data_IF_548492700728
#
_entry.id   IF_548492700728
#
_cell.length_a   1.000
_cell.length_b   1.000
_cell.length_c   1.000
_cell.angle_alpha   90.00
_cell.angle_beta   90.00
_cell.angle_gamma   90.00
#
_symmetry.space_group_name_H-M   'P 1'
#
loop_
_entity.id
_entity.type
_entity.pdbx_description
1 polymer ?
#
# COMPACT_ATOMS: atom_id res chain seq x y z
N UNK A 1 3.17 8.98 -0.13
CA UNK A 1 3.18 7.31 1.09
C UNK A 1 4.57 7.68 1.62
N UNK A 2 4.46 6.61 2.91
CA UNK A 2 5.50 6.84 3.77
C UNK A 2 7.02 5.95 3.09
N UNK A 3 6.58 5.20 2.21
CA UNK A 3 7.49 4.56 1.30
C UNK A 3 8.46 5.72 0.66
N UNK A 4 7.71 6.56 0.18
CA UNK A 4 8.42 7.84 -0.60
C UNK A 4 9.66 8.85 0.62
N UNK A 5 9.30 8.30 2.15
CA UNK A 5 9.80 9.41 2.98
C UNK A 5 11.58 8.26 3.31
N UNK A 6 10.81 6.76 3.20
CA UNK A 6 11.83 6.00 3.18
C UNK A 6 12.98 6.10 2.02
N UNK A 7 12.11 6.18 0.89
CA UNK A 7 13.39 6.05 -0.09
C UNK A 7 14.13 7.27 -0.20
N UNK A 8 13.64 8.51 -0.08
CA UNK A 8 14.59 9.37 0.14
C UNK A 8 15.43 9.05 1.27
N UNK A 9 15.13 8.67 2.54
CA UNK A 9 15.83 9.11 3.06
C UNK A 9 17.23 7.66 3.06
N UNK A 10 16.94 6.77 1.95
CA UNK A 10 17.53 5.57 1.70
C UNK A 10 18.94 6.09 0.81
N UNK A 11 18.24 7.61 -0.09
CA UNK A 11 19.39 8.40 -1.19
C UNK A 11 20.13 9.17 -0.49
N UNK A 12 19.83 10.19 0.95
CA UNK A 12 20.46 10.18 1.45
C UNK A 12 21.63 9.74 2.65
N UNK A 13 21.22 8.63 3.43
CA UNK A 13 22.05 7.89 3.45
C UNK A 13 23.42 7.10 2.49
N UNK A 14 23.16 6.62 1.44
CA UNK A 14 23.94 6.18 -0.07
C UNK A 14 24.84 7.50 -0.17
N UNK A 15 24.19 8.75 -0.44
CA UNK A 15 24.59 10.19 -0.86
C UNK A 15 25.49 10.77 0.50
N UNK A 16 25.21 10.56 1.79
CA UNK A 16 26.17 11.08 2.30
C UNK A 16 26.95 10.00 4.00
N UNK A 17 26.99 8.57 2.98
CA UNK A 17 27.59 7.42 3.81
C UNK A 17 27.41 7.06 5.26
N UNK A 18 25.73 7.76 5.89
CA UNK A 18 25.83 7.88 6.80
C UNK A 18 25.46 6.08 7.38
N UNK A 19 25.46 6.31 8.94
CA UNK A 19 24.90 5.13 9.59
C UNK A 19 23.93 4.24 8.87
N UNK A 20 23.78 2.99 8.63
CA UNK A 20 22.85 1.72 8.88
C UNK A 20 21.43 2.36 9.71
N UNK A 21 22.30 2.87 11.15
CA UNK A 21 20.90 2.96 11.78
C UNK A 21 20.11 3.63 11.33
N UNK A 22 20.07 4.69 10.35
CA UNK A 22 19.12 5.60 9.83
C UNK A 22 18.26 5.19 8.63
N UNK A 23 18.57 3.93 8.45
CA UNK A 23 17.19 2.53 8.19
C UNK A 23 16.21 2.37 8.69
N UNK A 24 16.18 2.23 10.00
CA UNK A 24 15.26 2.58 11.18
C UNK A 24 14.01 3.39 11.19
N UNK A 25 15.11 4.39 11.19
CA UNK A 25 14.44 5.74 11.08
C UNK A 25 13.05 5.99 10.16
N UNK A 26 13.89 5.48 8.92
CA UNK A 26 12.96 5.79 7.64
C UNK A 26 11.96 4.78 7.58
N UNK A 27 12.01 3.63 8.21
CA UNK A 27 11.22 2.69 8.21
C UNK A 27 9.90 3.01 9.22
N UNK A 28 10.40 3.46 10.15
CA UNK A 28 9.39 3.39 11.31
C UNK A 28 8.59 4.72 10.50
N UNK A 29 9.00 5.93 9.98
CA UNK A 29 7.97 6.86 9.63
C UNK A 29 7.15 6.17 8.63
N UNK A 30 8.06 5.44 7.64
CA UNK A 30 7.01 4.60 6.66
C UNK A 30 5.97 3.91 7.14
N UNK A 31 6.12 2.89 8.02
CA UNK A 31 5.35 2.53 8.84
C UNK A 31 3.62 3.06 9.50
N UNK A 32 4.26 4.26 10.06
CA UNK A 32 3.37 5.53 10.76
C UNK A 32 2.67 6.30 9.73
N UNK A 33 3.12 6.09 8.56
CA UNK A 33 2.54 7.34 7.27
C UNK A 33 1.82 6.09 6.45
N UNK A 34 1.56 4.13 6.51
CA UNK A 34 1.03 3.45 5.80
C UNK A 34 1.77 2.73 4.87
N UNK A 35 2.63 3.85 4.74
CA UNK A 35 3.37 2.46 3.55
C UNK A 35 2.66 2.67 1.94
N UNK A 36 2.60 1.23 1.59
CA UNK A 36 2.45 0.47 0.40
C UNK A 36 0.96 0.35 0.43
N UNK A 37 0.70 -0.02 1.82
CA UNK A 37 -0.76 -0.18 2.20
C UNK A 37 -1.82 0.83 1.50
N UNK A 38 -1.54 1.64 2.25
CA UNK A 38 -2.57 2.95 1.79
C UNK A 38 -2.98 2.96 0.86
N UNK A 39 -1.84 3.08 -0.26
CA UNK A 39 -1.95 3.12 -1.96
C UNK A 39 -2.92 1.97 -2.41
N UNK A 40 -2.77 0.85 -1.74
CA UNK A 40 -3.56 -0.80 -2.33
C UNK A 40 -5.06 -0.37 -1.35
N UNK A 41 -5.35 0.38 -0.67
CA UNK A 41 -6.18 0.65 -0.21
C UNK A 41 -6.90 1.71 -0.68
N UNK A 42 -6.24 2.75 -0.97
CA UNK A 42 -7.26 3.66 -2.13
C UNK A 42 -7.46 3.15 -3.42
N UNK A 43 -6.38 2.54 -4.35
CA UNK A 43 -7.11 1.93 -5.17
C UNK A 43 -7.84 0.84 -4.93
N UNK A 44 -8.20 0.18 -3.93
CA UNK A 44 -9.28 -1.20 -3.87
C UNK A 44 -10.59 -0.35 -3.44
N UNK A 45 -10.57 0.98 -2.60
CA UNK A 45 -11.48 2.05 -2.19
C UNK A 45 -12.36 2.38 -3.97
N UNK A 46 -11.65 3.04 -4.52
CA UNK A 46 -11.51 3.71 -5.59
C UNK A 46 -12.63 2.77 -6.69
N UNK A 47 -11.53 1.01 -6.49
CA UNK A 47 -12.39 0.16 -8.04
C UNK A 47 -13.79 -0.06 -6.84
N UNK A 48 -13.83 -0.46 -5.89
CA UNK A 48 -15.77 -0.51 -4.87
C UNK A 48 -16.35 0.45 -5.54
N UNK A 49 -15.63 1.98 -5.49
CA UNK A 49 -16.89 2.83 -5.45
C UNK A 49 -17.16 3.12 -7.12
N UNK A 50 -15.92 2.60 -7.82
CA UNK A 50 -17.22 3.08 -9.48
C UNK A 50 -17.80 1.85 -10.12
N UNK A 51 -17.33 0.63 -9.44
CA UNK A 51 -17.73 -0.73 -9.97
C UNK A 51 -19.01 -0.97 -9.81
N UNK A 52 -19.99 -0.89 -10.10
CA UNK A 52 -22.05 -1.18 -9.50
C UNK A 52 -22.05 -2.79 -8.91
N UNK A 53 -21.64 -3.37 -9.74
CA UNK A 53 -21.82 -4.73 -9.79
C UNK A 53 -20.47 -6.16 -9.07
N UNK A 54 -20.97 -6.59 -8.09
CA UNK A 54 -20.32 -7.47 -7.09
C UNK A 54 -19.11 -7.99 -7.92
N UNK A 55 -19.85 -9.28 -9.12
CA UNK A 55 -18.77 -9.90 -10.00
C UNK A 55 -17.71 -9.28 -10.88
N UNK A 56 -18.15 -7.94 -11.17
CA UNK A 56 -16.96 -7.07 -12.15
C UNK A 56 -16.22 -6.50 -10.94
N UNK A 57 -16.53 -6.31 -9.73
CA UNK A 57 -15.27 -6.35 -8.91
C UNK A 57 -14.01 -6.82 -8.52
N UNK A 58 -14.75 -8.24 -8.69
CA UNK A 58 -13.74 -8.99 -8.18
C UNK A 58 -12.90 -9.55 -9.43
N UNK A 59 -13.06 -9.51 -10.69
CA UNK A 59 -12.19 -9.55 -11.35
C UNK A 59 -10.85 -8.34 -11.76
N UNK A 60 -11.42 -7.13 -11.53
CA UNK A 60 -10.74 -5.71 -11.85
C UNK A 60 -9.69 -6.26 -10.77
N UNK A 61 -10.24 -6.35 -9.59
CA UNK A 61 -9.53 -6.53 -8.60
C UNK A 61 -8.45 -7.68 -8.52
N UNK A 62 -8.49 -8.87 -9.30
CA UNK A 62 -7.73 -9.96 -9.63
C UNK A 62 -7.18 -9.34 -10.80
N UNK A 63 -7.19 -8.62 -11.72
CA UNK A 63 -6.34 -8.01 -12.94
C UNK A 63 -5.20 -7.61 -12.24
N UNK A 64 -5.64 -6.48 -11.34
CA UNK A 64 -4.58 -5.42 -10.36
C UNK A 64 -3.68 -5.82 -9.31
N UNK A 65 -4.37 -6.80 -8.49
CA UNK A 65 -3.68 -7.94 -8.49
C UNK A 65 -2.71 -8.66 -8.52
N UNK A 66 -3.12 -9.21 -10.08
CA UNK A 66 -1.88 -9.59 -11.29
C UNK A 66 -1.07 -8.99 -11.42
N UNK A 67 -1.39 -7.34 -11.87
CA UNK A 67 -0.05 -7.32 -12.27
C UNK A 67 0.88 -6.60 -11.41
N UNK A 68 0.45 -6.23 -10.11
CA UNK A 68 1.26 -6.26 -8.74
C UNK A 68 2.36 -7.26 -9.15
N UNK A 69 1.61 -8.54 -8.92
CA UNK A 69 2.47 -9.49 -8.26
C UNK A 69 3.50 -9.95 -9.20
N UNK A 70 3.13 -9.30 -10.41
CA UNK A 70 3.96 -10.58 -11.83
C UNK A 70 4.79 -8.78 -12.06
N UNK A 71 4.51 -7.55 -11.67
CA UNK A 71 5.38 -6.62 -11.71
C UNK A 71 6.14 -6.38 -10.68
N UNK A 72 5.93 -6.63 -9.55
CA UNK A 72 6.69 -7.25 -8.13
C UNK A 72 7.82 -7.73 -8.56
N UNK A 73 7.60 -9.23 -8.79
CA UNK A 73 8.15 -10.57 -9.30
C UNK A 73 9.86 -9.74 -10.17
N UNK A 74 9.05 -9.72 -11.26
CA UNK A 74 9.88 -8.40 -12.33
C UNK A 74 11.16 -7.53 -11.97
N UNK A 75 10.46 -6.44 -11.32
CA UNK A 75 11.28 -5.73 -10.86
C UNK A 75 12.31 -6.13 -10.00
N UNK A 76 11.96 -7.27 -8.82
CA UNK A 76 13.19 -7.62 -8.03
C UNK A 76 14.10 -8.16 -8.99
N UNK A 77 13.85 -9.02 -9.64
CA UNK A 77 15.02 -9.60 -10.50
C UNK A 77 15.42 -8.52 -11.48
N UNK A 78 15.14 -7.79 -12.05
CA UNK A 78 15.57 -6.55 -12.70
C UNK A 78 16.74 -5.49 -11.99
N UNK A 79 15.99 -5.59 -10.63
CA UNK A 79 16.63 -4.57 -9.73
C UNK A 79 18.27 -4.99 -9.45
N UNK A 80 17.98 -6.71 -9.32
CA UNK A 80 19.19 -7.16 -8.64
C UNK A 80 20.12 -7.23 -9.14
N UNK A 81 20.11 -7.40 -11.13
CA UNK A 81 21.12 -7.46 -12.01
C UNK A 81 21.42 -5.92 -11.91
N UNK A 82 20.84 -4.95 -12.02
CA UNK A 82 21.20 -3.43 -12.22
C UNK A 82 21.86 -3.29 -11.02
N UNK A 83 21.73 -3.33 -9.42
CA UNK A 83 22.53 -3.53 -8.59
C UNK A 83 23.75 -4.07 -8.83
N UNK A 84 24.35 -5.13 -9.43
CA UNK A 84 25.79 -5.97 -9.79
C UNK A 84 26.22 -4.83 -10.87
N UNK A 85 25.62 -4.21 -12.14
CA UNK A 85 26.01 -3.87 -13.22
C UNK A 85 26.53 -2.27 -12.71
N UNK A 86 25.55 -1.33 -12.20
CA UNK A 86 26.04 0.22 -11.73
C UNK A 86 26.15 0.38 -10.33
N UNK A 87 25.82 -0.59 -9.25
CA UNK A 87 25.88 -0.09 -8.15
C UNK A 87 24.46 0.18 -7.18
N UNK A 88 24.85 0.33 -6.22
CA UNK A 88 23.17 0.19 -5.33
C UNK A 88 22.49 2.03 -5.69
N UNK A 89 23.06 3.10 -5.36
CA UNK A 89 22.71 4.24 -5.91
C UNK A 89 21.82 4.86 -7.44
N UNK A 90 22.49 4.11 -8.27
CA UNK A 90 21.50 4.11 -9.29
C UNK A 90 19.93 3.48 -9.31
N UNK A 91 19.96 2.26 -8.59
CA UNK A 91 18.40 1.93 -8.65
C UNK A 91 17.51 2.25 -7.66
N UNK A 92 18.83 3.03 -6.17
CA UNK A 92 17.29 3.72 -5.54
C UNK A 92 16.89 5.17 -5.96
N UNK A 93 17.87 5.74 -6.98
CA UNK A 93 17.44 6.96 -7.53
C UNK A 93 16.24 7.02 -8.48
N UNK A 94 16.39 5.54 -9.13
CA UNK A 94 15.49 5.28 -10.16
C UNK A 94 14.21 4.87 -9.54
N UNK A 95 14.36 4.12 -8.69
CA UNK A 95 12.87 4.04 -7.63
C UNK A 95 12.27 5.42 -6.49
N UNK A 96 13.24 6.12 -6.23
CA UNK A 96 12.51 7.87 -5.92
C UNK A 96 12.08 8.45 -7.27
N UNK A 97 12.34 8.12 -8.40
CA UNK A 97 11.90 9.37 -9.23
C UNK A 97 10.67 8.83 -10.02
N UNK A 98 10.57 7.37 -9.73
CA UNK A 98 9.37 6.97 -10.50
C UNK A 98 8.27 6.73 -9.46
N UNK A 99 8.43 6.44 -8.10
CA UNK A 99 7.49 6.68 -7.00
C UNK A 99 7.12 7.84 -6.84
N UNK A 100 8.14 9.24 -7.21
CA UNK A 100 7.59 10.80 -7.07
C UNK A 100 6.52 11.12 -8.52
N UNK A 101 6.98 10.35 -10.01
CA UNK A 101 5.85 10.75 -11.01
C UNK A 101 4.55 10.23 -10.18
N UNK A 102 4.71 8.89 -9.88
CA UNK A 102 3.39 8.02 -9.35
C UNK A 102 2.41 8.79 -8.77
N UNK A 103 3.13 9.85 -7.68
CA UNK A 103 2.68 10.60 -6.87
C UNK A 103 1.98 12.05 -7.54
N UNK A 104 2.68 12.30 -8.77
CA UNK A 104 2.26 13.16 -9.70
C UNK A 104 1.22 13.01 -10.13
N UNK A 105 1.43 11.99 -10.77
CA UNK A 105 -0.30 11.06 -11.55
C UNK A 105 -1.52 11.30 -10.69
N UNK A 106 -1.19 10.61 -9.35
CA UNK A 106 -2.35 10.87 -8.73
C UNK A 106 -2.72 12.04 -8.23
N UNK A 107 -1.91 12.73 -8.18
CA UNK A 107 -2.57 14.67 -7.54
C UNK A 107 -3.15 15.15 -8.41
N UNK A 108 -2.62 14.91 -9.93
CA UNK A 108 -3.26 16.13 -11.21
C UNK A 108 -3.99 14.64 -12.02
N UNK A 109 -4.33 13.66 -12.07
CA UNK A 109 -4.46 12.93 -13.04
C UNK A 109 -5.60 12.25 -11.94
N UNK A 110 -6.02 11.95 -10.98
CA UNK A 110 -7.03 11.34 -9.97
C UNK A 110 -7.99 12.02 -9.97
N UNK A 111 -9.27 11.49 -10.25
CA UNK A 111 -10.30 12.57 -9.89
C UNK A 111 -11.06 11.93 -8.77
N UNK A 112 -11.31 12.78 -7.82
CA UNK A 112 -12.08 12.48 -6.86
C UNK A 112 -13.42 11.24 -6.85
N UNK A 113 -13.40 10.19 -6.58
CA UNK A 113 -14.15 9.34 -6.67
C UNK A 113 -15.84 9.31 -5.95
N UNK A 114 -15.53 10.29 -5.01
CA UNK A 114 -16.84 10.16 -4.00
C UNK A 114 -17.48 11.14 -4.98
N UNK A 115 -18.60 11.07 -4.88
CA UNK A 115 -19.46 12.04 -5.61
C UNK A 115 -20.50 12.91 -4.20
N UNK A 116 -20.32 12.39 -3.07
CA UNK A 116 -20.75 13.04 -2.10
C UNK A 116 -19.39 13.05 -0.93
N UNK A 117 -19.46 14.12 -0.84
CA UNK A 117 -18.28 14.39 0.74
C UNK A 117 -19.10 13.79 2.39
N UNK A 118 -18.37 12.97 2.64
CA UNK A 118 -18.81 12.40 3.67
C UNK A 118 -18.04 13.32 4.64
N UNK A 119 -18.59 13.81 5.77
CA UNK A 119 -18.00 14.73 6.83
C UNK A 119 -16.89 13.62 7.49
N UNK A 120 -15.36 13.92 7.04
CA UNK A 120 -14.57 13.38 7.75
C UNK A 120 -14.12 13.87 9.47
N UNK A 121 -15.08 12.88 10.18
CA UNK A 121 -14.43 12.76 11.39
C UNK A 121 -12.93 12.78 11.97
N UNK A 122 -12.19 13.38 12.72
CA UNK A 122 -11.47 13.09 13.32
C UNK A 122 -10.86 12.39 14.45
N UNK A 123 -11.89 11.74 14.53
CA UNK A 123 -12.14 10.66 15.85
C UNK A 123 -11.62 9.13 15.42
N UNK A 124 -10.01 9.06 15.30
CA UNK A 124 -9.44 7.83 15.43
C UNK A 124 -10.08 6.50 16.15
N UNK A 125 -10.25 6.89 17.67
CA UNK A 125 -10.79 5.92 18.10
C UNK A 125 -12.58 5.05 17.98
N UNK A 126 -12.83 6.09 17.14
CA UNK A 126 -14.38 5.95 16.60
C UNK A 126 -14.35 4.72 15.61
N UNK A 127 -13.20 5.29 14.38
CA UNK A 127 -12.63 4.62 13.23
C UNK A 127 -12.72 3.17 13.84
N UNK A 128 -10.94 3.07 14.93
CA UNK A 128 -10.61 1.94 14.98
C UNK A 128 -11.65 0.93 15.64
N UNK A 129 -12.82 1.65 16.43
CA UNK A 129 -14.01 0.74 17.07
C UNK A 129 -15.02 0.55 15.79
N UNK A 130 -15.38 1.12 14.92
CA UNK A 130 -16.03 0.85 13.74
C UNK A 130 -15.61 -0.48 12.79
N UNK A 131 -14.48 -0.23 12.53
CA UNK A 131 -13.15 -1.57 11.99
C UNK A 131 -13.66 -2.83 12.87
N UNK A 132 -13.38 -2.35 14.01
CA UNK A 132 -13.76 -3.81 15.00
C UNK A 132 -14.67 -4.16 15.44
N UNK A 133 -15.56 -3.56 15.31
CA UNK A 133 -17.46 -4.01 15.14
C UNK A 133 -17.55 -4.59 14.23
N UNK A 134 -17.03 -3.98 13.00
CA UNK A 134 -17.16 -4.81 11.49
C UNK A 134 -16.37 -5.65 11.67
N UNK A 135 -15.35 -6.22 11.29
CA UNK A 135 -14.94 -7.94 11.43
C UNK A 135 -15.47 -8.65 12.61
N UNK A 136 -15.94 -8.15 13.82
CA UNK A 136 -16.32 -8.91 15.20
C UNK A 136 -17.43 -9.26 15.40
N UNK A 137 -18.19 -7.94 15.21
CA UNK A 137 -19.36 -8.09 16.13
C UNK A 137 -20.68 -7.58 14.35
N UNK A 138 -20.47 -7.37 13.50
CA UNK A 138 -21.27 -6.98 12.08
C UNK A 138 -21.36 -8.07 10.93
N UNK A 139 -22.44 -9.32 11.34
CA UNK A 139 -22.26 -10.15 10.34
C UNK A 139 -23.70 -10.81 10.32
N UNK A 140 -24.51 -10.87 9.24
CA UNK A 140 -25.85 -11.68 9.51
C UNK A 140 -25.67 -12.91 9.75
N UNK A 141 -25.08 -13.71 9.43
CA UNK A 141 -24.65 -15.18 10.51
C UNK A 141 -23.57 -15.40 11.11
N UNK A 142 -23.92 -16.51 12.07
CA UNK A 142 -22.25 -16.66 12.40
C UNK A 142 -20.78 -17.30 11.81
N UNK A 143 -21.67 -17.67 10.49
CA UNK A 143 -20.83 -18.44 9.24
C UNK A 143 -19.90 -17.39 8.65
N UNK A 144 -20.63 -15.93 8.02
CA UNK A 144 -20.09 -15.25 7.86
C UNK A 144 -19.04 -14.64 8.95
N UNK A 145 -19.17 -14.55 9.69
CA UNK A 145 -18.07 -14.00 10.97
C UNK A 145 -17.05 -14.46 10.82
N UNK A 146 -17.09 -16.11 11.16
CA UNK A 146 -16.09 -17.03 11.15
C UNK A 146 -15.11 -17.27 9.40
N UNK A 147 -15.86 -16.50 8.42
CA UNK A 147 -14.87 -16.88 7.29
C UNK A 147 -14.19 -14.83 7.36
N UNK A 148 -15.15 -13.93 8.15
CA UNK A 148 -13.72 -12.62 7.89
C UNK A 148 -12.77 -12.78 8.97
N UNK A 149 -13.21 -13.43 10.06
CA UNK A 149 -12.00 -13.39 11.03
C UNK A 149 -10.67 -14.85 10.59
N UNK A 150 -10.96 -15.65 9.76
CA UNK A 150 -10.09 -16.47 9.11
C UNK A 150 -9.69 -15.99 8.17
N UNK A 151 -10.22 -14.74 7.23
CA UNK A 151 -9.75 -14.52 6.02
C UNK A 151 -8.79 -13.55 6.85
N UNK A 152 -8.92 -12.33 7.66
CA UNK A 152 -7.99 -11.52 8.19
C UNK A 152 -6.89 -12.30 8.73
N UNK A 153 -7.10 -14.11 9.65
CA UNK A 153 -6.03 -14.22 10.14
C UNK A 153 -4.69 -15.09 9.12
N UNK A 154 -5.54 -15.34 7.87
CA UNK A 154 -4.38 -15.93 7.12
C UNK A 154 -3.70 -14.61 6.48
N UNK A 155 -4.31 -13.56 6.35
CA UNK A 155 -3.81 -12.52 5.61
C UNK A 155 -2.40 -12.03 6.18
N UNK A 156 -2.81 -11.70 7.40
CA UNK A 156 -1.89 -11.58 8.90
C UNK A 156 -0.68 -12.56 8.79
N UNK A 157 -0.75 -13.95 8.71
CA UNK A 157 0.25 -14.79 8.55
C UNK A 157 0.20 -14.76 7.57
N UNK A 158 0.27 -14.66 6.19
CA UNK A 158 0.96 -14.42 5.48
C UNK A 158 2.16 -12.92 5.15
N UNK A 159 1.52 -12.43 5.56
CA UNK A 159 2.25 -10.53 5.95
C UNK A 159 3.37 -11.09 7.19
N UNK A 160 3.43 -12.08 7.94
CA UNK A 160 4.69 -12.17 9.14
C UNK A 160 5.22 -13.84 8.76
N UNK A 161 5.36 -14.26 7.49
CA UNK A 161 5.79 -15.43 6.93
C UNK A 161 6.58 -15.36 6.47
#
# INVERSE_FOLDING_TARGET
SGSMVKVIMLCLLIKLELDINFIYLGASIDGIVGSYYVATLAVTAAISDITPLAANKAVRFAIIEGIILVGGSLSQVAIGYLIKAVGFFIPVLICASLLAVCILIVIFLLPETLKNKQQFTWNIGIHIMKTYKFYFLKGPTKHSRLLYTVGLAIHLTIMFA
#
